data_IF_937806534761
#
_entry.id   IF_937806534761
#
_cell.length_a   1.000
_cell.length_b   1.000
_cell.length_c   1.000
_cell.angle_alpha   90.00
_cell.angle_beta   90.00
_cell.angle_gamma   90.00
#
_symmetry.space_group_name_H-M   'P 1'
#
loop_
_entity.id
_entity.type
_entity.pdbx_description
1 polymer ?
#
# COMPACT_ATOMS: atom_id res chain seq x y z
N UNK A 1 -12.91 -20.28 28.96
CA UNK A 1 -13.98 -20.49 27.91
C UNK A 1 -14.47 -22.05 28.16
N UNK A 2 -15.36 -22.78 28.37
CA UNK A 2 -15.44 -24.12 28.90
C UNK A 2 -15.11 -24.61 27.43
N UNK A 3 -14.69 -25.79 27.54
CA UNK A 3 -14.13 -26.80 26.28
C UNK A 3 -14.80 -27.43 25.75
N UNK A 4 -16.06 -27.47 26.10
CA UNK A 4 -17.25 -27.63 25.23
C UNK A 4 -17.14 -26.46 24.21
N UNK A 5 -17.84 -25.54 24.85
CA UNK A 5 -17.55 -24.31 23.92
C UNK A 5 -16.50 -24.16 22.78
N UNK A 6 -15.71 -23.93 23.33
CA UNK A 6 -14.58 -24.06 22.28
C UNK A 6 -14.47 -24.84 21.44
N UNK A 7 -15.16 -26.13 21.62
CA UNK A 7 -15.17 -27.42 20.73
C UNK A 7 -15.88 -26.88 19.79
N UNK A 8 -17.33 -26.63 20.37
CA UNK A 8 -18.33 -25.87 19.20
C UNK A 8 -17.68 -24.71 18.21
N UNK A 9 -17.45 -23.61 18.71
CA UNK A 9 -17.05 -22.32 18.13
C UNK A 9 -15.85 -22.58 17.25
N UNK A 10 -14.95 -23.62 17.33
CA UNK A 10 -13.70 -23.56 16.59
C UNK A 10 -13.91 -24.98 15.66
N UNK A 11 -13.97 -25.95 16.23
CA UNK A 11 -14.23 -27.50 15.60
C UNK A 11 -15.61 -27.34 14.81
N UNK A 12 -17.02 -26.85 14.58
CA UNK A 12 -17.88 -26.85 13.74
C UNK A 12 -17.10 -25.84 12.71
N UNK A 13 -17.00 -24.85 12.82
CA UNK A 13 -16.11 -24.09 11.56
C UNK A 13 -15.37 -24.89 10.90
N UNK A 14 -14.44 -25.40 11.34
CA UNK A 14 -13.11 -26.09 10.61
C UNK A 14 -13.82 -27.42 10.27
N UNK A 15 -14.69 -28.46 10.65
CA UNK A 15 -15.42 -29.30 10.07
C UNK A 15 -16.30 -28.86 8.71
N UNK A 16 -16.75 -27.64 9.23
CA UNK A 16 -17.46 -27.18 7.67
C UNK A 16 -16.57 -26.57 6.61
N UNK A 17 -14.97 -26.10 7.05
CA UNK A 17 -14.13 -25.71 5.87
C UNK A 17 -13.50 -26.84 5.22
N UNK A 18 -12.94 -28.06 6.12
CA UNK A 18 -13.21 -29.63 5.64
C UNK A 18 -13.85 -30.16 4.73
N UNK A 19 -15.28 -29.77 5.03
CA UNK A 19 -16.58 -30.47 3.68
C UNK A 19 -16.44 -29.95 2.68
N UNK A 20 -16.59 -28.38 2.60
CA UNK A 20 -16.53 -27.60 1.62
C UNK A 20 -14.94 -28.23 0.64
N UNK A 21 -13.80 -28.65 1.45
CA UNK A 21 -12.63 -29.16 0.75
C UNK A 21 -12.98 -30.04 0.15
N UNK A 22 -13.47 -31.71 1.06
CA UNK A 22 -13.71 -32.37 0.68
C UNK A 22 -14.67 -32.65 -0.93
N UNK A 23 -15.61 -31.90 -0.82
CA UNK A 23 -16.28 -31.78 -1.96
C UNK A 23 -16.17 -31.09 -3.18
N UNK A 24 -15.05 -30.20 -3.12
CA UNK A 24 -14.36 -29.61 -4.33
C UNK A 24 -13.30 -30.57 -4.53
N UNK A 25 -13.15 -31.19 -3.95
CA UNK A 25 -11.98 -32.28 -4.38
C UNK A 25 -12.20 -33.11 -5.33
N UNK A 26 -13.59 -33.96 -4.57
CA UNK A 26 -14.51 -35.10 -5.37
C UNK A 26 -15.45 -34.45 -6.71
N UNK A 27 -15.36 -33.00 -6.61
CA UNK A 27 -16.02 -32.61 -7.91
C UNK A 27 -15.56 -31.71 -9.19
N UNK A 28 -14.06 -31.45 -8.79
CA UNK A 28 -13.03 -30.89 -9.38
C UNK A 28 -13.17 -31.62 -10.20
N UNK A 29 -12.58 -33.01 -10.37
CA UNK A 29 -12.19 -34.01 -11.69
C UNK A 29 -13.42 -34.32 -12.51
N UNK A 30 -14.62 -33.77 -11.79
CA UNK A 30 -15.97 -33.93 -13.46
C UNK A 30 -16.31 -33.39 -13.97
N UNK A 31 -15.12 -32.00 -13.92
CA UNK A 31 -15.21 -30.36 -14.66
C UNK A 31 -13.69 -30.16 -15.02
N UNK A 32 -12.93 -31.01 -15.41
CA UNK A 32 -11.55 -30.72 -15.74
C UNK A 32 -10.82 -30.13 -14.90
N UNK A 33 -11.14 -29.70 -13.43
CA UNK A 33 -10.54 -28.79 -12.87
C UNK A 33 -9.23 -30.04 -12.41
N UNK A 34 -8.53 -29.10 -11.39
CA UNK A 34 -7.37 -29.72 -10.24
C UNK A 34 -7.66 -29.88 -9.12
N UNK A 35 -8.36 -31.01 -8.85
CA UNK A 35 -8.83 -31.28 -7.42
C UNK A 35 -7.99 -30.82 -6.32
N UNK A 36 -6.59 -30.48 -6.29
CA UNK A 36 -5.98 -30.12 -4.96
C UNK A 36 -5.54 -28.86 -5.15
N UNK A 37 -5.79 -28.36 -5.96
CA UNK A 37 -5.88 -26.91 -6.19
C UNK A 37 -7.50 -26.28 -5.47
N UNK A 38 -8.40 -26.83 -6.34
CA UNK A 38 -9.80 -26.01 -5.84
C UNK A 38 -9.67 -26.35 -4.28
N UNK A 39 -9.62 -27.71 -3.67
CA UNK A 39 -9.68 -27.95 -2.57
C UNK A 39 -8.89 -27.35 -1.58
N UNK A 40 -8.03 -26.88 -1.91
CA UNK A 40 -6.93 -25.47 -1.13
C UNK A 40 -7.46 -24.23 -1.02
N UNK A 41 -8.23 -24.09 -2.36
CA UNK A 41 -8.87 -23.20 -2.12
C UNK A 41 -10.02 -22.90 -1.59
N UNK A 42 -10.55 -23.61 -1.45
CA UNK A 42 -11.85 -24.12 -0.61
C UNK A 42 -11.62 -24.50 0.56
N UNK A 43 -11.06 -24.48 1.37
CA UNK A 43 -10.28 -24.63 2.90
C UNK A 43 -9.92 -23.16 3.21
N UNK A 44 -8.65 -22.69 2.32
CA UNK A 44 -7.70 -21.44 2.50
C UNK A 44 -8.54 -20.09 2.56
N UNK A 45 -9.15 -20.06 1.49
CA UNK A 45 -9.61 -18.53 1.22
C UNK A 45 -10.60 -18.21 2.02
N UNK A 46 -11.32 -18.59 3.18
CA UNK A 46 -12.48 -18.43 3.80
C UNK A 46 -11.13 -17.65 5.51
N UNK A 47 -10.40 -17.67 5.35
CA UNK A 47 -9.38 -17.47 6.55
C UNK A 47 -8.30 -16.10 6.32
N UNK A 48 -8.42 -15.73 5.13
CA UNK A 48 -8.27 -14.35 4.64
C UNK A 48 -9.23 -12.76 5.36
N UNK A 49 -9.95 -13.16 5.28
CA UNK A 49 -11.14 -12.30 6.11
C UNK A 49 -11.21 -12.30 7.65
N UNK A 50 -11.09 -13.54 8.24
CA UNK A 50 -10.66 -13.48 9.53
C UNK A 50 -9.08 -12.71 10.06
N UNK A 51 -7.80 -13.20 9.14
CA UNK A 51 -6.88 -12.61 9.21
C UNK A 51 -6.77 -11.02 8.87
N UNK A 52 -7.54 -10.81 7.97
CA UNK A 52 -7.69 -8.82 7.20
C UNK A 52 -8.52 -8.14 9.05
N UNK A 53 -9.36 -9.12 9.82
CA UNK A 53 -9.82 -8.26 10.99
C UNK A 53 -8.50 -8.79 11.65
N UNK A 54 -8.21 -9.27 12.41
CA UNK A 54 -7.02 -9.26 13.22
C UNK A 54 -6.01 -8.23 12.56
N UNK A 55 -5.31 -8.17 11.25
CA UNK A 55 -4.76 -6.62 10.75
C UNK A 55 -5.35 -5.62 11.26
N UNK A 56 -6.72 -5.53 11.20
CA UNK A 56 -7.59 -4.13 10.88
C UNK A 56 -7.79 -3.91 12.54
N UNK A 57 -7.96 -4.82 13.33
CA UNK A 57 -7.97 -4.60 14.82
C UNK A 57 -6.48 -4.08 15.50
N UNK A 58 -5.70 -4.48 15.21
CA UNK A 58 -4.49 -4.37 15.47
C UNK A 58 -3.72 -2.76 15.51
N UNK A 59 -4.20 -1.92 14.26
CA UNK A 59 -4.01 -1.23 13.89
C UNK A 59 -5.09 -0.02 14.53
N UNK A 60 -5.89 -0.66 15.52
CA UNK A 60 -7.05 0.44 16.44
C UNK A 60 -6.30 0.71 17.91
N UNK A 61 -5.43 0.20 18.22
CA UNK A 61 -4.77 -0.07 19.72
C UNK A 61 -3.70 1.34 19.10
N UNK A 62 -2.99 2.27 18.07
CA UNK A 62 -1.96 2.52 17.68
C UNK A 62 -1.84 3.76 18.93
N UNK A 63 -0.72 3.63 19.54
CA UNK A 63 -0.51 4.61 20.22
C UNK A 63 0.75 5.73 20.20
N UNK A 64 0.49 6.94 19.35
CA UNK A 64 1.22 7.72 18.55
C UNK A 64 2.67 8.07 19.60
N UNK A 65 2.33 7.89 21.20
CA UNK A 65 3.36 8.72 21.99
C UNK A 65 4.23 7.24 21.98
N UNK A 66 4.03 6.27 21.64
CA UNK A 66 4.99 5.27 21.54
C UNK A 66 5.70 4.69 20.42
N UNK A 67 4.86 5.24 19.35
CA UNK A 67 5.66 5.03 17.80
C UNK A 67 6.70 6.04 17.79
N UNK A 68 8.35 5.73 17.65
CA UNK A 68 9.64 6.82 17.42
C UNK A 68 9.19 7.70 16.24
N UNK A 69 8.74 7.31 15.78
CA UNK A 69 8.05 7.82 13.54
C UNK A 69 7.05 8.43 14.04
N UNK A 70 5.62 8.64 14.70
CA UNK A 70 4.91 9.54 14.86
C UNK A 70 5.40 10.99 15.40
N UNK A 71 6.25 11.04 16.72
CA UNK A 71 6.72 12.49 17.31
C UNK A 71 7.41 13.42 15.64
N UNK A 72 7.03 13.02 14.51
CA UNK A 72 7.66 13.99 14.25
C UNK A 72 9.50 13.94 13.40
N UNK A 73 10.22 13.13 14.45
CA UNK A 73 11.24 12.62 14.30
C UNK A 73 12.11 12.91 12.63
N UNK A 74 12.43 14.02 12.12
CA UNK A 74 13.16 13.84 10.78
C UNK A 74 14.30 13.16 11.06
N UNK A 75 14.00 11.79 10.48
CA UNK A 75 15.44 10.90 9.91
C UNK A 75 16.23 11.16 8.55
N UNK A 76 17.46 11.14 8.74
CA UNK A 76 18.28 11.47 7.42
C UNK A 76 18.03 9.86 6.85
N UNK A 77 17.41 9.81 6.23
CA UNK A 77 16.71 8.51 5.53
C UNK A 77 18.36 7.78 5.19
N UNK A 78 19.18 8.92 4.58
CA UNK A 78 20.27 8.05 3.94
C UNK A 78 21.58 9.22 4.38
N UNK A 79 22.77 8.57 4.32
CA UNK A 79 23.83 9.11 4.82
C UNK A 79 24.54 10.15 4.23
N UNK A 80 24.45 10.46 2.71
CA UNK A 80 24.56 11.42 1.88
C UNK A 80 23.54 12.89 2.38
N UNK A 81 22.27 12.36 3.28
CA UNK A 81 21.96 13.87 3.65
C UNK A 81 22.26 14.14 4.54
N UNK A 82 22.98 13.95 5.38
CA UNK A 82 23.22 14.67 6.75
C UNK A 82 24.45 15.82 6.90
N UNK A 83 23.21 16.84 7.23
CA UNK A 83 23.71 18.17 7.36
C UNK A 83 22.39 18.92 6.08
N UNK A 84 21.56 18.37 5.86
CA UNK A 84 20.66 19.18 5.17
C UNK A 84 19.22 19.59 6.02
N UNK A 85 18.83 20.77 5.78
CA UNK A 85 17.64 21.18 6.80
C UNK A 85 16.24 20.26 7.21
N UNK A 86 16.45 19.73 7.74
CA UNK A 86 15.16 18.56 8.28
C UNK A 86 13.89 19.50 8.04
N UNK A 87 12.97 18.82 6.90
CA UNK A 87 11.50 19.05 6.58
C UNK A 87 10.52 18.79 7.65
N UNK A 88 10.05 20.01 8.12
CA UNK A 88 9.05 20.12 8.94
C UNK A 88 8.18 18.51 8.38
N UNK A 89 7.54 18.06 9.45
CA UNK A 89 6.12 16.72 9.06
C UNK A 89 4.80 17.53 9.26
N UNK A 90 4.99 17.69 7.51
CA UNK A 90 3.82 18.68 7.47
C UNK A 90 4.44 19.52 5.91
N UNK A 91 5.27 19.39 5.84
CA UNK A 91 6.25 19.86 4.35
C UNK A 91 5.78 21.62 4.65
N UNK A 92 5.82 21.98 5.51
CA UNK A 92 5.23 23.58 5.26
C UNK A 92 6.67 24.62 5.52
N UNK A 93 7.61 24.39 4.77
CA UNK A 93 8.95 24.89 4.65
C UNK A 93 8.57 26.61 4.99
N UNK A 94 9.26 26.85 6.14
CA UNK A 94 9.25 28.49 6.73
C UNK A 94 10.31 28.68 5.85
N UNK A 95 10.11 29.81 4.87
CA UNK A 95 10.53 30.69 3.90
C UNK A 95 11.11 31.69 5.00
N UNK A 96 11.94 31.79 5.84
CA UNK A 96 12.69 33.06 6.59
C UNK A 96 12.79 34.27 5.38
N UNK A 97 11.85 35.28 5.85
CA UNK A 97 12.22 36.25 4.61
C UNK A 97 13.50 37.40 5.80
N UNK A 98 14.88 37.44 4.97
CA UNK A 98 15.60 37.94 5.40
C UNK A 98 16.71 39.04 4.34
N UNK A 99 15.95 39.36 3.97
CA UNK A 99 16.64 40.76 3.61
C UNK A 99 17.55 41.05 2.42
N UNK A 100 16.95 41.98 1.59
CA UNK A 100 18.12 43.57 0.62
C UNK A 100 18.77 42.72 -0.71
N UNK A 101 18.26 43.22 -1.21
CA UNK A 101 19.03 43.10 -2.95
C UNK A 101 18.33 43.85 -4.33
N UNK A 102 18.16 45.04 -3.93
CA UNK A 102 18.01 46.00 -5.36
C UNK A 102 18.12 45.06 -7.14
N UNK A 103 17.11 46.05 -7.67
CA UNK A 103 17.18 46.39 -9.37
C UNK A 103 16.51 45.67 -10.47
N UNK A 104 15.44 45.63 -10.51
CA UNK A 104 14.74 46.26 -11.95
C UNK A 104 15.18 45.42 -13.47
N UNK A 105 14.37 45.30 -13.91
CA UNK A 105 13.84 45.06 -15.49
C UNK A 105 12.56 44.33 -15.65
N UNK A 106 11.89 45.47 -16.41
CA UNK A 106 10.82 45.41 -17.32
C UNK A 106 11.17 44.43 -18.75
N UNK A 107 11.01 43.82 -18.91
CA UNK A 107 9.66 43.70 -20.55
C UNK A 107 9.03 43.04 -20.79
N UNK A 108 8.04 43.06 -21.11
CA UNK A 108 6.92 42.48 -22.31
C UNK A 108 6.69 40.58 -22.82
N UNK A 109 5.07 40.70 -22.99
CA UNK A 109 3.98 39.81 -23.37
C UNK A 109 5.20 39.20 -24.59
N UNK A 110 4.53 38.00 -24.42
CA UNK A 110 3.97 37.67 -26.07
C UNK A 110 3.03 36.27 -25.81
N UNK A 111 1.90 36.47 -25.95
CA UNK A 111 0.81 35.28 -26.32
C UNK A 111 1.28 34.41 -28.07
N UNK A 112 0.93 33.15 -27.86
CA UNK A 112 0.78 32.68 -29.22
C UNK A 112 0.90 31.21 -29.65
N UNK A 113 0.21 30.29 -29.47
CA UNK A 113 -0.71 29.98 -30.77
C UNK A 113 -1.33 27.91 -30.46
N UNK A 114 -1.97 27.90 -30.64
CA UNK A 114 -2.95 26.33 -30.66
C UNK A 114 -2.50 25.92 -32.13
N UNK A 115 -2.11 24.91 -32.45
CA UNK A 115 -2.83 23.97 -33.22
C UNK A 115 -1.76 22.34 -33.57
N UNK A 116 -2.51 21.20 -33.25
CA UNK A 116 -2.26 20.03 -34.67
C UNK A 116 -0.41 19.54 -34.50
N UNK A 117 -0.21 18.20 -33.97
CA UNK A 117 -0.97 16.69 -33.96
C UNK A 117 -0.41 15.91 -34.10
N UNK A 118 -0.42 14.56 -34.07
CA UNK A 118 -0.37 13.62 -33.84
C UNK A 118 0.16 12.50 -32.61
N UNK A 119 -0.49 11.16 -32.60
CA UNK A 119 -0.72 9.93 -31.76
C UNK A 119 1.13 9.88 -31.21
N UNK A 120 1.07 9.66 -30.11
CA UNK A 120 2.23 8.99 -29.61
C UNK A 120 1.46 8.53 -27.99
N UNK A 121 2.07 6.91 -27.83
CA UNK A 121 1.73 5.95 -27.29
C UNK A 121 2.90 6.10 -25.91
N UNK A 122 3.20 7.53 -24.92
CA UNK A 122 3.78 7.57 -24.09
C UNK A 122 3.34 7.18 -22.51
N UNK A 123 3.01 6.48 -22.57
CA UNK A 123 2.94 6.36 -20.52
C UNK A 123 3.91 6.15 -19.76
N UNK A 124 5.17 5.78 -20.14
CA UNK A 124 6.03 5.58 -19.56
C UNK A 124 7.75 6.37 -20.33
N UNK A 125 7.31 7.71 -19.77
CA UNK A 125 8.99 8.46 -20.12
C UNK A 125 10.42 7.66 -19.65
N UNK A 126 10.71 6.58 -20.59
CA UNK A 126 12.11 6.16 -19.74
C UNK A 126 13.17 7.15 -20.32
N UNK A 127 14.02 7.38 -19.87
CA UNK A 127 15.19 8.19 -20.15
C UNK A 127 16.18 7.15 -21.03
N UNK A 128 16.45 7.79 -21.71
CA UNK A 128 17.30 7.53 -22.98
C UNK A 128 18.50 6.45 -22.00
N UNK A 129 18.29 5.04 -22.59
CA UNK A 129 19.74 4.61 -22.26
C UNK A 129 19.93 3.49 -21.33
N UNK A 130 18.49 2.87 -21.19
CA UNK A 130 18.46 1.70 -20.48
C UNK A 130 17.88 0.62 -21.29
N UNK A 131 18.63 -0.49 -21.40
CA UNK A 131 18.52 -2.10 -22.04
C UNK A 131 18.08 -2.53 -21.01
N UNK A 132 17.19 -3.49 -21.22
CA UNK A 132 16.91 -4.48 -19.79
C UNK A 132 16.67 -5.83 -20.86
#
# INVERSE_FOLDING_TARGET
MEPFLAAILIGLPIAWLAAFAVYAYLDAPKHGMNPRKWAALSFFLPLFGFFAYLFEREERDYDPEEDPYAQGATFAIHESRRGEELLDPGGTGVHGDDGSGTKDGSTTAKEGERADGSDSDDEWNDPPGVDL
#
